data_IF_458050171021
#
_entry.id   IF_458050171021
#
_cell.length_a   1.000
_cell.length_b   1.000
_cell.length_c   1.000
_cell.angle_alpha   90.00
_cell.angle_beta   90.00
_cell.angle_gamma   90.00
#
_symmetry.space_group_name_H-M   'P 1'
#
loop_
_entity.id
_entity.type
_entity.pdbx_description
1 polymer ?
#
# COMPACT_ATOMS: atom_id res chain seq x y z
N UNK A 1 -5.26 9.14 8.60
CA UNK A 1 -5.21 8.19 8.57
C UNK A 1 -6.10 7.55 7.10
N UNK A 2 -5.83 6.47 6.84
CA UNK A 2 -6.07 6.17 5.16
C UNK A 2 -7.57 5.33 5.61
N UNK A 3 -8.55 5.28 6.81
CA UNK A 3 -9.53 4.22 6.79
C UNK A 3 -8.95 2.94 6.52
N UNK A 4 -7.79 2.62 6.51
CA UNK A 4 -7.32 0.96 6.43
C UNK A 4 -6.16 0.99 7.17
N UNK A 5 -6.23 -0.72 7.73
CA UNK A 5 -4.96 -1.21 8.42
C UNK A 5 -3.56 -1.15 7.42
N UNK A 6 -2.45 -1.09 8.37
CA UNK A 6 -1.10 -1.27 7.44
C UNK A 6 -0.93 -2.90 6.95
N UNK A 7 -1.74 -3.56 7.74
CA UNK A 7 -1.70 -4.89 7.27
C UNK A 7 -2.74 -5.08 5.51
N UNK A 8 -3.17 -4.61 5.71
CA UNK A 8 -4.06 -4.27 4.33
C UNK A 8 -3.33 -3.73 3.20
N UNK A 9 -2.69 -2.64 3.44
CA UNK A 9 -1.89 -1.58 2.81
C UNK A 9 -0.54 -3.09 1.87
N UNK A 10 0.25 -3.41 3.25
CA UNK A 10 1.11 -4.50 2.81
C UNK A 10 0.88 -5.81 1.86
N UNK A 11 -0.64 -6.10 2.41
CA UNK A 11 -0.78 -7.41 1.30
C UNK A 11 -1.25 -6.65 -0.02
N UNK A 12 -1.54 -5.70 0.07
CA UNK A 12 -1.53 -5.05 -1.61
C UNK A 12 -0.17 -5.39 -2.27
N UNK A 13 0.59 -4.80 -1.54
CA UNK A 13 1.72 -4.96 -2.21
C UNK A 13 2.66 -6.28 -2.11
N UNK A 14 2.65 -6.99 -1.29
CA UNK A 14 2.79 -8.63 -1.68
C UNK A 14 2.01 -8.89 -2.90
N UNK A 15 1.04 -9.03 -2.87
CA UNK A 15 0.10 -9.33 -3.90
C UNK A 15 0.48 -8.08 -5.85
N UNK A 16 1.24 -8.02 -5.48
CA UNK A 16 1.77 -6.71 -6.59
C UNK A 16 0.82 -5.91 -6.99
N UNK A 17 -0.33 -5.27 -6.34
CA UNK A 17 -1.55 -4.23 -6.43
C UNK A 17 -1.31 -3.07 -6.58
N UNK A 18 0.04 -3.00 -5.27
CA UNK A 18 0.90 -1.53 -4.85
C UNK A 18 2.32 -1.57 -4.73
N UNK A 19 2.46 -1.00 -5.63
CA UNK A 19 4.24 -0.30 -5.63
C UNK A 19 4.43 0.32 -4.10
N UNK A 20 6.13 -0.70 -4.18
CA UNK A 20 6.27 -0.54 -2.69
C UNK A 20 7.83 0.00 -2.43
N UNK A 21 8.25 0.72 -1.63
CA UNK A 21 9.87 1.38 -1.83
C UNK A 21 10.50 0.74 -0.24
N UNK A 22 11.74 0.15 -0.62
CA UNK A 22 12.22 0.03 0.87
C UNK A 22 13.27 1.25 1.65
N UNK A 23 12.97 1.81 2.65
CA UNK A 23 14.40 2.61 3.19
C UNK A 23 15.22 1.64 3.90
N UNK A 24 16.13 2.18 3.57
CA UNK A 24 17.43 1.51 4.32
C UNK A 24 17.41 0.23 5.85
N UNK A 25 16.40 1.10 7.17
CA UNK A 25 16.21 -0.01 7.69
C UNK A 25 15.01 -1.10 7.34
N UNK A 26 14.65 -1.17 6.15
CA UNK A 26 13.57 -2.39 5.33
C UNK A 26 12.11 -1.78 5.56
N UNK A 27 11.89 -1.42 5.99
CA UNK A 27 10.39 -0.42 6.30
C UNK A 27 10.09 -0.29 4.92
N UNK A 28 9.08 -0.45 4.87
CA UNK A 28 8.25 -0.68 3.52
C UNK A 28 7.53 1.12 3.14
N UNK A 29 7.83 1.81 2.31
CA UNK A 29 7.38 3.53 1.97
C UNK A 29 6.16 2.82 0.87
N UNK A 30 4.90 3.75 0.70
CA UNK A 30 3.95 3.76 0.24
C UNK A 30 3.22 5.15 -0.97
N UNK A 31 3.10 5.07 -2.02
CA UNK A 31 2.57 6.23 -2.59
C UNK A 31 1.23 6.47 -1.78
N UNK A 32 0.71 7.40 -1.49
CA UNK A 32 -0.52 7.64 -0.88
C UNK A 32 -1.68 8.13 -2.10
N UNK A 33 -0.85 7.95 -3.15
CA UNK A 33 -2.33 8.28 -4.47
C UNK A 33 -2.83 6.90 -4.58
N UNK A 34 -1.80 6.09 -4.92
CA UNK A 34 -2.46 4.27 -5.63
C UNK A 34 -2.46 3.91 -4.18
N UNK A 35 -2.59 4.21 -2.75
CA UNK A 35 -3.37 3.82 -1.75
C UNK A 35 -5.04 4.37 -1.72
N UNK A 36 -4.74 5.52 -2.16
CA UNK A 36 -6.21 6.22 -1.95
C UNK A 36 -6.92 5.74 -3.33
N UNK A 37 -6.45 5.47 -4.71
CA UNK A 37 -6.56 4.84 -5.87
C UNK A 37 -7.54 3.61 -5.15
N UNK A 38 -6.28 2.93 -4.59
CA UNK A 38 -7.02 0.99 -4.60
C UNK A 38 -8.10 1.26 -3.17
N UNK A 39 -8.11 1.86 -2.22
CA UNK A 39 -9.11 2.78 -1.46
C UNK A 39 -10.62 2.70 -2.33
N UNK A 40 -10.87 3.39 -3.21
CA UNK A 40 -11.60 4.12 -3.79
C UNK A 40 -12.42 2.92 -4.73
N UNK A 41 -11.44 2.35 -5.71
CA UNK A 41 -11.74 1.48 -6.93
C UNK A 41 -11.53 0.00 -6.78
N UNK A 42 -11.37 -0.79 -4.88
CA UNK A 42 -10.45 -1.67 -4.76
C UNK A 42 -9.45 -2.25 -5.31
N UNK A 43 -8.84 -3.27 -4.97
CA UNK A 43 -7.65 -4.24 -5.82
C UNK A 43 -8.40 -5.09 -6.68
N UNK A 44 -7.69 -4.75 -7.85
CA UNK A 44 -8.21 -5.19 -9.64
C UNK A 44 -7.83 -6.72 -9.52
#
# INVERSE_FOLDING_TARGET
>A
MFGVSGATVTRWAVEGKLASVRTLGGHRRFSREQVEYLLRHGPS
#
